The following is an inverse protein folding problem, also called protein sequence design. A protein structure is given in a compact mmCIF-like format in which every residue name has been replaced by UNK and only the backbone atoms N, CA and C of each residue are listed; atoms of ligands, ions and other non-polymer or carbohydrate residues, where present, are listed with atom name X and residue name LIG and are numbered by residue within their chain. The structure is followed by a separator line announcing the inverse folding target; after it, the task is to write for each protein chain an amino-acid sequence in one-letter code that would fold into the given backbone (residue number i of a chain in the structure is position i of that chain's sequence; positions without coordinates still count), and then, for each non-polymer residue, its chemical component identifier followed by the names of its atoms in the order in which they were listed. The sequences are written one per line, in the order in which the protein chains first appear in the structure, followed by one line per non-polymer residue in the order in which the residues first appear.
data_IF_557919544001
#
_entry.id   IF_557919544001
#
_cell.length_a   1.000
_cell.length_b   1.000
_cell.length_c   1.000
_cell.angle_alpha   90.00
_cell.angle_beta   90.00
_cell.angle_gamma   90.00
#
_symmetry.space_group_name_H-M   'P 1'
#
loop_
_entity.id
_entity.type
_entity.pdbx_description
1 polymer ?
#
# COMPACT_ATOMS: atom_id res chain seq x y z
N UNK A 1 -2.80 10.55 25.34
CA UNK A 1 -1.48 9.06 25.18
C UNK A 1 -2.16 7.91 25.48
N UNK A 2 -3.10 7.76 26.23
CA UNK A 2 -3.79 6.15 26.70
C UNK A 2 -4.32 5.64 25.47
N UNK A 3 -5.28 6.60 25.04
CA UNK A 3 -5.84 6.68 23.23
C UNK A 3 -5.30 6.31 22.12
N UNK A 4 -3.84 6.60 21.87
CA UNK A 4 -3.04 6.42 20.82
C UNK A 4 -1.86 5.10 21.59
N UNK A 5 -2.07 4.79 22.61
CA UNK A 5 -1.43 3.23 23.35
C UNK A 5 -2.78 1.96 22.95
N UNK A 6 -3.98 2.27 23.10
CA UNK A 6 -4.95 1.47 22.80
C UNK A 6 -5.22 1.10 21.28
N UNK A 7 -5.23 2.27 20.66
CA UNK A 7 -5.03 2.05 19.23
C UNK A 7 -3.99 1.18 18.50
N UNK A 8 -3.02 1.36 19.33
CA UNK A 8 -1.46 0.28 18.65
C UNK A 8 -1.65 -0.84 19.02
N UNK A 9 -2.49 -1.13 20.60
CA UNK A 9 -2.53 -2.65 21.02
C UNK A 9 -3.60 -3.20 20.27
N UNK A 10 -4.73 -2.40 20.20
CA UNK A 10 -6.12 -2.41 19.04
C UNK A 10 -5.33 -3.43 17.64
N UNK A 11 -4.82 -2.76 16.98
CA UNK A 11 -3.98 -2.38 15.53
C UNK A 11 -3.27 -4.06 15.87
N UNK A 12 -2.07 -4.12 16.69
CA UNK A 12 -1.24 -5.12 16.78
C UNK A 12 -1.90 -6.62 16.97
N UNK A 13 -3.72 -7.00 18.11
CA UNK A 13 -3.94 -7.38 18.20
C UNK A 13 -4.71 -7.76 16.68
N UNK A 14 -5.24 -7.02 16.17
CA UNK A 14 -5.59 -7.19 14.68
C UNK A 14 -4.74 -8.17 13.71
N UNK A 15 -3.39 -7.42 13.39
CA UNK A 15 -2.36 -7.98 12.73
C UNK A 15 -1.77 -9.42 12.87
N UNK A 16 -2.27 -9.73 14.26
CA UNK A 16 -1.65 -11.20 14.77
C UNK A 16 -2.95 -11.99 14.32
N UNK A 17 -3.80 -11.61 14.72
CA UNK A 17 -5.16 -12.56 14.10
C UNK A 17 -5.13 -12.79 12.61
N UNK A 18 -4.80 -11.70 11.91
CA UNK A 18 -5.19 -11.77 10.26
C UNK A 18 -3.84 -12.26 9.85
N UNK A 19 -2.83 -12.43 10.61
CA UNK A 19 -1.62 -13.02 9.98
C UNK A 19 -1.66 -14.68 10.48
N UNK A 20 -2.13 -14.89 11.27
CA UNK A 20 -2.63 -16.70 11.61
C UNK A 20 -3.72 -16.94 11.00
N UNK A 21 -4.39 -16.25 10.70
CA UNK A 21 -5.61 -16.71 9.60
C UNK A 21 -5.04 -17.05 7.98
N UNK A 22 -4.17 -16.13 8.23
CA UNK A 22 -3.54 -16.29 6.57
C UNK A 22 -2.60 -17.44 6.05
N UNK A 23 -1.79 -17.62 7.47
CA UNK A 23 -1.04 -18.55 7.99
C UNK A 23 -1.81 -20.25 7.80
N UNK A 24 -3.09 -20.12 8.37
CA UNK A 24 -4.06 -21.56 8.16
C UNK A 24 -4.33 -21.42 6.65
N UNK A 25 -4.82 -20.19 6.09
CA UNK A 25 -5.53 -20.52 4.66
C UNK A 25 -4.26 -21.03 3.76
N UNK A 26 -3.29 -20.56 4.04
CA UNK A 26 -1.85 -20.94 3.31
C UNK A 26 -1.64 -22.67 3.12
N UNK A 27 -1.60 -23.29 4.81
CA UNK A 27 -1.64 -24.34 4.73
C UNK A 27 -2.42 -25.48 4.69
N UNK A 28 -3.98 -24.95 4.67
CA UNK A 28 -4.72 -25.80 4.41
C UNK A 28 -5.05 -25.89 2.97
N UNK A 29 -4.16 -25.04 1.62
CA UNK A 29 -4.30 -24.85 0.39
C UNK A 29 -5.32 -24.14 0.15
N UNK A 30 -6.14 -22.84 0.49
CA UNK A 30 -7.26 -22.42 0.22
C UNK A 30 -6.59 -21.07 -0.79
N UNK A 31 -5.95 -21.25 -1.86
CA UNK A 31 -5.49 -20.56 -2.71
C UNK A 31 -6.41 -19.41 -3.29
N UNK A 32 -7.72 -19.30 -3.23
CA UNK A 32 -8.99 -18.51 -3.94
C UNK A 32 -9.17 -17.52 -2.75
N UNK A 33 -9.25 -17.80 -1.66
CA UNK A 33 -9.47 -17.27 -0.43
C UNK A 33 -8.44 -16.46 -0.19
N UNK A 34 -7.21 -16.67 -0.37
CA UNK A 34 -5.74 -16.03 -0.01
C UNK A 34 -5.81 -14.62 -1.13
N UNK A 35 -5.93 -15.44 -2.12
CA UNK A 35 -6.22 -14.26 -3.62
C UNK A 35 -7.21 -13.34 -2.67
N UNK A 36 -8.55 -13.45 -2.80
CA UNK A 36 -9.70 -12.56 -2.49
C UNK A 36 -8.99 -11.73 -1.05
N UNK A 37 -9.00 -11.97 -0.23
CA UNK A 37 -8.35 -11.46 1.19
C UNK A 37 -7.26 -10.11 0.35
N UNK A 38 -6.59 -10.72 -0.05
CA UNK A 38 -4.93 -9.84 -0.64
C UNK A 38 -5.71 -8.98 -1.47
N UNK A 39 -6.73 -9.17 -2.27
CA UNK A 39 -7.17 -8.24 -3.18
C UNK A 39 -8.04 -7.12 -2.49
N UNK A 40 -9.03 -7.75 -1.82
CA UNK A 40 -9.56 -6.20 -1.19
C UNK A 40 -9.27 -5.88 -0.23
N UNK A 41 -7.63 -6.26 0.88
CA UNK A 41 -6.75 -5.35 1.41
C UNK A 41 -5.78 -4.17 0.32
N UNK A 42 -5.72 -5.23 -0.90
CA UNK A 42 -5.03 -4.33 -1.75
C UNK A 42 -5.71 -3.13 -2.12
N UNK A 43 -7.57 -3.29 -2.58
CA UNK A 43 -8.41 -2.54 -3.37
C UNK A 43 -8.67 -1.19 -1.71
N UNK A 44 -8.40 -1.55 -0.54
CA UNK A 44 -8.64 -0.74 0.28
C UNK A 44 -7.43 -0.18 0.75
N UNK A 45 -6.59 -0.40 0.71
CA UNK A 45 -5.44 0.18 0.63
C UNK A 45 -5.17 1.43 -0.85
N UNK A 46 -5.62 1.01 -1.50
CA UNK A 46 -5.43 2.24 -2.87
C UNK A 46 -6.31 3.34 -2.31
N UNK A 47 -7.74 2.86 -2.39
CA UNK A 47 -8.61 3.57 -2.03
C UNK A 47 -8.30 4.70 -0.72
N UNK A 48 -7.66 4.52 0.32
CA UNK A 48 -6.64 5.24 1.03
C UNK A 48 -5.82 6.38 0.85
N UNK A 49 -4.65 5.34 0.28
CA UNK A 49 -3.96 6.33 -0.95
C UNK A 49 -4.49 7.33 -1.53
N UNK A 50 -5.24 7.34 -2.45
CA UNK A 50 -6.14 8.14 -3.08
C UNK A 50 -6.89 9.13 -2.35
N UNK A 51 -7.36 8.68 -1.24
CA UNK A 51 -7.95 10.05 -0.56
C UNK A 51 -6.92 11.38 0.07
N UNK A 52 -5.29 10.24 0.00
CA UNK A 52 -4.31 11.13 0.83
C UNK A 52 -3.95 12.29 -0.71
N UNK A 53 -3.68 11.47 -1.78
CA UNK A 53 -3.57 12.29 -3.02
C UNK A 53 -4.39 13.19 -3.53
N UNK A 54 -5.56 13.20 -3.27
CA UNK A 54 -6.25 13.99 -3.11
C UNK A 54 -6.62 15.08 -1.81
N UNK A 55 -6.16 14.89 -1.10
CA UNK A 55 -6.03 16.27 0.11
C UNK A 55 -4.55 16.77 -0.05
N UNK A 56 -3.23 15.98 -0.82
CA UNK A 56 -2.22 16.74 -0.93
C UNK A 56 -2.59 17.71 -2.47
N UNK A 57 -3.30 17.15 -3.23
CA UNK A 57 -3.38 18.15 -4.57
C UNK A 57 -4.08 19.33 -3.70
N UNK A 58 -5.03 19.37 -3.10
CA UNK A 58 -5.57 20.54 -2.84
C UNK A 58 -4.68 21.58 -2.49
N UNK A 59 -3.84 20.80 -1.19
CA UNK A 59 -2.87 21.38 -0.28
C UNK A 59 -2.40 22.32 -1.35
N UNK A 60 -1.39 21.39 -2.77
CA UNK A 60 -0.51 22.13 -3.64
C UNK A 60 -1.45 23.11 -4.36
N UNK A 61 -2.67 23.05 -4.79
CA UNK A 61 -3.31 24.21 -5.35
C UNK A 61 -3.87 25.39 -4.48
N UNK A 62 -3.64 25.16 -3.12
CA UNK A 62 -4.20 26.53 -2.42
C UNK A 62 -2.62 26.73 -1.84
N UNK A 63 -1.64 26.23 -2.64
CA UNK A 63 -0.31 27.03 -2.09
C UNK A 63 -0.15 26.94 -0.13
N UNK A 64 -0.86 25.92 0.57
CA UNK A 64 -0.77 25.80 1.66
C UNK A 64 -0.16 24.51 2.57
N UNK A 65 0.28 25.02 3.33
CA UNK A 65 0.74 24.24 4.65
C UNK A 65 1.62 23.53 3.70
N UNK A 66 3.06 23.75 2.70
CA UNK A 66 4.04 23.04 2.04
C UNK A 66 4.78 21.69 2.60
N UNK A 67 4.63 21.74 4.16
CA UNK A 67 5.43 21.23 4.77
C UNK A 67 4.30 19.37 4.86
N UNK A 68 2.81 19.70 5.03
CA UNK A 68 2.08 18.72 5.20
C UNK A 68 1.41 17.83 4.09
N UNK A 69 1.77 19.10 2.65
CA UNK A 69 1.78 18.27 1.60
C UNK A 69 2.48 17.42 1.04
N UNK A 70 4.30 18.08 1.37
CA UNK A 70 5.44 17.20 1.03
C UNK A 70 5.34 15.85 1.92
N UNK A 71 4.50 16.20 3.46
CA UNK A 71 4.56 14.84 4.49
C UNK A 71 3.41 13.59 3.79
N UNK A 72 2.58 14.23 2.95
CA UNK A 72 1.54 13.48 2.37
C UNK A 72 1.86 13.24 0.81
N UNK A 73 2.64 13.63 0.40
CA UNK A 73 3.20 13.10 -0.96
C UNK A 73 4.11 11.90 -0.25
N UNK A 74 4.86 11.85 0.70
CA UNK A 74 5.78 10.65 1.18
C UNK A 74 4.97 9.85 1.41
N UNK A 75 3.88 9.75 2.61
CA UNK A 75 2.83 8.74 2.58
C UNK A 75 2.14 8.03 1.08
N UNK A 76 1.84 8.96 0.68
CA UNK A 76 1.34 8.32 -0.67
C UNK A 76 3.24 7.39 -1.66
N UNK A 77 3.74 8.19 -1.51
CA UNK A 77 4.67 7.28 -2.62
C UNK A 77 5.22 6.15 -2.18
N UNK A 78 5.52 6.12 -0.43
CA UNK A 78 5.38 4.99 0.41
C UNK A 78 4.09 3.93 0.46
N UNK A 79 3.00 4.24 0.32
CA UNK A 79 2.17 3.49 0.27
C UNK A 79 1.59 2.74 -1.49
N UNK A 80 2.15 3.44 -2.28
CA UNK A 80 2.22 2.82 -3.48
C UNK A 80 3.64 1.90 -3.78
N UNK A 81 4.62 2.13 -2.96
CA UNK A 81 5.81 1.16 -3.45
C UNK A 81 5.63 0.20 -2.57
N UNK A 82 4.92 0.48 -0.94
CA UNK A 82 5.20 -0.66 -0.28
C UNK A 82 3.49 -1.90 -0.23
N UNK A 83 2.48 -0.76 -0.82
CA UNK A 83 1.27 -1.89 -1.18
C UNK A 83 1.30 -2.79 -2.38
N UNK A 84 2.09 -2.04 -3.80
CA UNK A 84 2.18 -2.98 -4.47
C UNK A 84 3.21 -4.09 -4.48
N UNK A 85 4.32 -4.06 -3.31
CA UNK A 85 5.48 -5.30 -3.72
C UNK A 85 5.03 -6.16 -2.92
N UNK A 86 3.99 -5.74 -1.85
CA UNK A 86 3.35 -7.11 -0.92
C UNK A 86 2.43 -7.66 -1.60
N UNK A 87 1.91 -6.87 -2.47
CA UNK A 87 0.64 -7.67 -3.92
C UNK A 87 1.87 -8.58 -4.99
N UNK A 88 2.89 -7.78 -5.38
CA UNK A 88 3.14 -8.67 -5.94
C UNK A 88 3.74 -10.12 -5.34
N UNK A 89 4.73 -10.25 -4.65
CA UNK A 89 5.50 -10.84 -4.18
C UNK A 89 4.36 -12.33 -3.38
N UNK A 90 3.02 -11.43 -2.59
CA UNK A 90 1.79 -12.51 -3.19
C UNK A 90 1.51 -13.34 -4.00
N UNK A 91 1.41 -12.55 -5.12
CA UNK A 91 1.00 -12.73 -6.53
C UNK A 91 2.11 -14.35 -6.84
N UNK A 92 3.41 -13.46 -6.90
CA UNK A 92 4.38 -14.49 -7.52
C UNK A 92 4.55 -15.89 -6.27
N UNK A 93 4.25 -15.52 -5.14
CA UNK A 93 4.17 -17.21 -4.29
C UNK A 93 2.80 -17.75 -4.36
N UNK A 94 1.91 -17.18 -5.51
CA UNK A 94 0.74 -17.94 -5.25
C UNK A 94 1.09 -18.78 -6.59
N UNK A 95 1.60 -18.23 -8.10
CA UNK A 95 2.41 -18.99 -9.30
C UNK A 95 2.76 -19.90 -9.63
N UNK A 96 3.65 -19.82 -8.12
CA UNK A 96 5.06 -20.52 -7.89
C UNK A 96 4.08 -21.78 -7.17
N UNK A 97 2.94 -22.28 -6.55
CA UNK A 97 2.61 -22.93 -6.03
C UNK A 97 1.15 -23.58 -6.39
N UNK A 98 1.05 -23.09 -7.72
CA UNK A 98 -0.37 -23.66 -8.19
C UNK A 98 -0.15 -23.29 -9.79
N UNK A 99 0.00 -24.00 -10.73
CA UNK A 99 0.36 -24.01 -11.87
C UNK A 99 -0.79 -23.37 -12.89
N UNK A 100 -1.91 -23.75 -12.38
CA UNK A 100 -3.12 -23.81 -13.41
C UNK A 100 -4.32 -22.91 -12.87
N UNK A 101 -4.81 -22.02 -14.08
CA UNK A 101 -5.72 -21.19 -13.46
C UNK A 101 -5.73 -19.30 -12.53
N UNK A 102 -4.88 -18.93 -13.27
CA UNK A 102 -4.90 -17.45 -12.06
C UNK A 102 -4.98 -16.38 -13.66
N UNK A 103 -5.59 -16.50 -14.45
CA UNK A 103 -6.30 -15.28 -15.51
C UNK A 103 -6.76 -14.24 -15.29
N UNK A 104 -7.25 -14.10 -13.57
CA UNK A 104 -7.65 -12.53 -13.00
C UNK A 104 -6.84 -12.39 -12.09
N UNK A 105 -5.70 -12.94 -12.05
CA UNK A 105 -5.08 -12.26 -11.10
C UNK A 105 -3.54 -11.31 -12.31
N UNK A 106 -3.64 -11.49 -13.48
CA UNK A 106 -2.84 -10.75 -14.33
C UNK A 106 -3.42 -9.48 -14.10
N UNK A 107 -4.10 -9.18 -14.16
CA UNK A 107 -4.68 -7.66 -14.34
C UNK A 107 -4.61 -6.68 -12.90
N UNK A 108 -3.99 -7.72 -12.11
CA UNK A 108 -3.75 -7.29 -10.43
C UNK A 108 -2.63 -7.00 -10.50
N UNK A 109 -1.65 -7.77 -11.11
CA UNK A 109 -0.32 -7.31 -10.97
C UNK A 109 -0.40 -6.52 -12.22
N UNK A 110 -0.59 -6.26 -12.79
CA UNK A 110 -0.16 -5.01 -13.85
C UNK A 110 -0.96 -3.82 -13.68
N UNK A 111 -1.35 -3.58 -12.44
CA UNK A 111 -1.90 -2.70 -11.79
C UNK A 111 -0.84 -2.45 -10.69
N UNK A 112 -0.34 -3.43 -9.98
CA UNK A 112 0.60 -3.66 -9.01
C UNK A 112 1.66 -2.96 -9.47
N UNK A 113 2.36 -3.55 -10.54
CA UNK A 113 3.68 -2.85 -10.83
C UNK A 113 3.43 -1.18 -11.83
N UNK A 114 2.06 -1.01 -12.25
CA UNK A 114 2.07 0.63 -12.37
C UNK A 114 1.67 1.65 -11.06
N UNK A 115 1.31 0.70 -9.56
CA UNK A 115 1.42 1.48 -8.45
C UNK A 115 2.98 1.60 -8.29
N UNK A 116 3.97 0.71 -8.25
CA UNK A 116 5.25 0.57 -7.86
C UNK A 116 6.06 1.44 -8.69
N UNK A 117 5.45 1.78 -10.03
CA UNK A 117 6.17 2.61 -11.11
C UNK A 117 5.71 4.05 -10.61
N UNK A 118 4.63 4.45 -9.90
CA UNK A 118 3.89 5.82 -9.74
C UNK A 118 4.51 6.00 -7.98
N UNK A 119 4.78 4.75 -7.70
CA UNK A 119 5.97 5.37 -6.60
C UNK A 119 6.93 5.71 -6.34
N UNK A 120 7.68 5.29 -7.16
CA UNK A 120 8.80 5.51 -7.73
C UNK A 120 9.03 6.85 -8.15
N UNK A 121 8.11 7.38 -8.82
CA UNK A 121 8.21 8.60 -9.11
C UNK A 121 7.56 9.67 -8.49
N UNK A 122 6.98 9.24 -7.33
CA UNK A 122 6.65 10.13 -6.61
C UNK A 122 7.80 10.30 -5.38
N UNK A 123 8.58 9.43 -5.39
CA UNK A 123 9.47 9.54 -4.38
C UNK A 123 10.73 10.01 -5.01
N UNK A 124 10.64 10.16 -6.42
CA UNK A 124 11.78 11.24 -7.04
C UNK A 124 11.15 12.58 -6.51
N UNK A 125 10.44 12.98 -7.17
CA UNK A 125 9.50 14.28 -6.99
C UNK A 125 9.84 14.56 -5.50
N UNK A 126 9.32 13.47 -4.54
CA UNK A 126 9.45 14.13 -2.85
C UNK A 126 11.24 14.28 -2.69
N UNK A 127 11.90 13.67 -3.37
CA UNK A 127 13.23 14.01 -3.25
C UNK A 127 13.58 15.75 -3.75
N UNK A 128 12.53 15.97 -5.05
CA UNK A 128 13.68 16.71 -6.14
C UNK A 128 12.83 18.29 -4.98
N UNK A 129 11.58 18.03 -4.44
CA UNK A 129 10.82 18.97 -3.32
C UNK A 129 11.81 19.33 -2.07
N UNK A 130 12.67 18.19 -1.73
CA UNK A 130 13.52 18.41 -0.90
C UNK A 130 14.66 19.28 -1.21
N UNK A 131 15.50 19.10 -1.73
CA UNK A 131 16.89 19.92 -2.79
C UNK A 131 16.38 20.92 -2.94
N UNK A 132 15.15 21.53 -3.09
CA UNK A 132 14.75 23.09 -3.49
C UNK A 132 14.02 24.06 -2.13
N UNK A 133 14.34 23.18 -1.41
CA UNK A 133 14.13 23.78 0.06
C UNK A 133 15.11 25.16 0.40
N UNK A 134 14.95 26.19 1.17
CA UNK A 134 16.14 26.78 1.56
C UNK A 134 17.11 25.88 2.87
N UNK A 135 18.04 25.68 2.63
CA UNK A 135 18.64 25.65 3.59
C UNK A 135 18.73 26.45 4.97
N UNK A 136 18.43 25.90 5.83
CA UNK A 136 18.44 26.28 7.24
C UNK A 136 19.93 26.27 8.18
#
# INVERSE_FOLDING_TARGET
MKTLKDSIILNTIFFILFSAFLIYLLLTGQIDWILFLVTEVFMGSMTYIEIIRKKRELLDENQSSHNESMKLLNIEARGYVVGSSIFILLFLSIILWDKKDMFIAYPLLGSAIGGLLRGFYLSTELYRRRENLPKR
#
